data_IF_039260781640
#
_entry.id   IF_039260781640
#
_cell.length_a   1.000
_cell.length_b   1.000
_cell.length_c   1.000
_cell.angle_alpha   90.00
_cell.angle_beta   90.00
_cell.angle_gamma   90.00
#
_symmetry.space_group_name_H-M   'P 1'
#
loop_
_entity.id
_entity.type
_entity.pdbx_description
1 polymer ?
#
# COMPACT_ATOMS: atom_id res chain seq x y z
N UNK A 1 23.22 -1.77 -5.44
CA UNK A 1 21.65 -2.26 -5.86
C UNK A 1 21.16 -0.48 -5.79
N UNK A 2 19.60 -0.49 -6.15
CA UNK A 2 18.74 0.66 -6.76
C UNK A 2 18.29 0.29 -5.10
N UNK A 3 18.46 1.53 -4.42
CA UNK A 3 17.49 1.49 -3.25
C UNK A 3 15.85 1.32 -3.61
N UNK A 4 15.03 0.79 -2.20
CA UNK A 4 13.40 0.86 -2.69
C UNK A 4 12.89 2.02 -2.45
N UNK A 5 12.31 2.62 -3.38
CA UNK A 5 11.09 3.54 -3.50
C UNK A 5 10.19 3.43 -2.98
N UNK A 6 9.52 4.05 -1.72
CA UNK A 6 8.07 3.65 -2.09
C UNK A 6 6.94 4.95 -1.73
N UNK A 7 6.02 4.61 -2.88
CA UNK A 7 5.26 5.47 -3.16
C UNK A 7 3.89 5.48 -2.27
N UNK A 8 3.45 6.65 -1.94
CA UNK A 8 2.17 6.59 -1.08
C UNK A 8 1.04 7.31 -2.04
N UNK A 9 0.09 7.08 -2.38
CA UNK A 9 -1.22 7.43 -3.04
C UNK A 9 -2.40 7.37 -2.37
N UNK A 10 -2.90 8.61 -1.87
CA UNK A 10 -4.19 8.31 -1.07
C UNK A 10 -5.49 9.06 -1.93
N UNK A 11 -6.44 8.20 -1.98
CA UNK A 11 -7.72 8.16 -2.93
C UNK A 11 -8.78 8.24 -2.47
N UNK A 12 -9.84 9.28 -3.21
CA UNK A 12 -11.06 9.61 -2.11
C UNK A 12 -11.62 9.89 -3.65
N UNK A 13 -12.78 9.28 -4.21
CA UNK A 13 -13.47 9.62 -5.67
C UNK A 13 -12.14 10.17 -6.41
N UNK A 14 -11.79 9.54 -6.76
CA UNK A 14 -10.18 10.05 -7.87
C UNK A 14 -10.82 9.66 -9.31
N UNK A 15 -12.36 8.78 -9.57
CA UNK A 15 -12.00 7.91 -10.56
C UNK A 15 -11.72 8.05 -12.10
N UNK A 16 -12.17 9.77 -12.34
CA UNK A 16 -11.82 10.46 -13.53
C UNK A 16 -10.35 10.60 -14.28
N UNK A 17 -9.34 10.51 -13.27
CA UNK A 17 -8.06 10.74 -13.48
C UNK A 17 -7.14 9.80 -12.79
N UNK A 18 -7.40 8.93 -11.91
CA UNK A 18 -6.88 8.00 -11.20
C UNK A 18 -6.02 6.87 -11.34
N UNK A 19 -6.51 6.63 -12.79
CA UNK A 19 -5.78 5.53 -13.98
C UNK A 19 -5.04 6.16 -14.34
N UNK A 20 -5.13 7.25 -14.93
CA UNK A 20 -3.88 8.22 -15.27
C UNK A 20 -2.61 8.46 -14.66
N UNK A 21 -2.79 8.40 -13.16
CA UNK A 21 -1.61 8.80 -12.45
C UNK A 21 -1.48 7.84 -11.98
N UNK A 22 -1.74 6.41 -11.82
CA UNK A 22 -1.20 5.05 -11.50
C UNK A 22 -0.73 4.55 -12.73
N UNK A 23 -1.14 4.96 -13.45
CA UNK A 23 -0.41 4.70 -15.01
C UNK A 23 1.19 4.77 -14.87
N UNK A 24 1.61 6.23 -14.89
CA UNK A 24 2.10 7.01 -14.63
C UNK A 24 2.93 6.30 -13.53
N UNK A 25 2.56 6.23 -12.11
CA UNK A 25 3.51 5.57 -11.05
C UNK A 25 4.21 3.91 -11.52
N UNK A 26 3.20 3.24 -12.07
CA UNK A 26 3.54 1.84 -12.55
C UNK A 26 4.80 1.79 -13.69
N UNK A 27 4.50 2.74 -14.17
CA UNK A 27 5.67 2.44 -15.67
C UNK A 27 6.92 3.75 -15.64
N UNK A 28 7.04 3.74 -14.25
CA UNK A 28 8.32 4.77 -14.12
C UNK A 28 9.55 3.76 -14.24
N UNK A 29 10.51 4.58 -14.77
CA UNK A 29 12.07 3.83 -15.25
C UNK A 29 12.47 3.33 -13.67
N UNK A 30 12.28 3.82 -12.40
CA UNK A 30 12.84 3.13 -11.51
C UNK A 30 11.60 1.94 -11.25
N UNK A 31 12.57 0.68 -11.18
CA UNK A 31 12.07 -0.37 -10.82
C UNK A 31 11.68 -1.17 -9.60
N UNK A 32 12.38 -0.39 -9.01
CA UNK A 32 12.74 -1.23 -7.42
C UNK A 32 11.67 -0.29 -6.45
N UNK A 33 10.99 -0.56 -7.19
CA UNK A 33 8.92 0.45 -6.25
C UNK A 33 8.39 -0.52 -5.66
N UNK A 34 7.62 0.30 -4.41
CA UNK A 34 6.49 -0.19 -4.12
C UNK A 34 5.65 0.70 -3.87
N UNK A 35 4.29 0.43 -4.41
CA UNK A 35 3.23 1.63 -4.31
C UNK A 35 2.03 1.07 -3.24
N UNK A 36 2.04 2.05 -2.60
CA UNK A 36 0.84 1.70 -1.42
C UNK A 36 -0.24 3.09 -1.87
N UNK A 37 -1.42 2.12 -2.04
CA UNK A 37 -2.78 2.75 -1.99
C UNK A 37 -3.95 2.76 -1.26
N UNK A 38 -4.06 4.37 -0.46
CA UNK A 38 -4.95 4.62 0.50
C UNK A 38 -6.08 4.37 0.12
N UNK A 39 -7.28 3.60 0.05
CA UNK A 39 -8.56 4.49 -0.38
C UNK A 39 -9.54 4.74 0.42
N UNK A 40 -9.88 5.69 0.80
CA UNK A 40 -10.80 6.32 2.00
C UNK A 40 -12.41 5.91 1.82
N UNK A 41 -12.46 4.86 1.48
CA UNK A 41 -13.78 4.27 0.85
C UNK A 41 -14.87 5.12 -0.19
N UNK A 42 -14.38 5.00 -1.46
CA UNK A 42 -14.35 5.95 -2.50
C UNK A 42 -16.19 5.44 -2.78
N UNK A 43 -16.72 5.98 -3.52
CA UNK A 43 -18.11 5.59 -3.77
C UNK A 43 -17.87 5.59 -5.50
N UNK A 44 -17.28 5.90 -5.99
CA UNK A 44 -17.14 5.67 -7.28
C UNK A 44 -15.88 4.47 -8.12
N UNK A 45 -15.62 4.60 -9.08
CA UNK A 45 -15.19 3.81 -9.75
C UNK A 45 -13.54 3.40 -9.56
N UNK A 46 -12.97 4.37 -8.39
CA UNK A 46 -11.80 4.89 -7.73
C UNK A 46 -11.19 3.06 -7.09
N UNK A 47 -11.65 2.60 -6.14
CA UNK A 47 -11.13 1.54 -5.62
C UNK A 47 -11.08 0.17 -6.41
N UNK A 48 -11.94 0.00 -7.76
CA UNK A 48 -12.28 -0.72 -8.95
C UNK A 48 -10.94 -0.53 -9.89
N UNK A 49 -10.23 0.65 -10.07
CA UNK A 49 -9.31 1.06 -10.95
C UNK A 49 -8.00 0.59 -10.13
N UNK A 50 -8.23 0.52 -8.98
CA UNK A 50 -6.96 0.24 -7.70
C UNK A 50 -6.64 -1.31 -8.18
N UNK A 51 -8.19 -1.90 -7.57
CA UNK A 51 -7.65 -3.42 -7.94
C UNK A 51 -7.49 -4.26 -9.11
N UNK A 52 -8.29 -3.28 -10.38
CA UNK A 52 -7.66 -3.77 -11.41
C UNK A 52 -6.01 -3.77 -11.91
N UNK A 53 -5.57 -2.55 -11.41
CA UNK A 53 -3.74 -2.33 -11.43
C UNK A 53 -2.96 -3.54 -10.50
N UNK A 54 -3.24 -3.83 -9.39
CA UNK A 54 -2.87 -4.87 -8.45
C UNK A 54 -3.18 -6.40 -9.09
N UNK A 55 -3.98 -6.49 -10.05
CA UNK A 55 -4.22 -7.96 -11.00
C UNK A 55 -2.52 -8.12 -11.34
N UNK A 56 -2.26 -7.07 -12.47
CA UNK A 56 -1.01 -7.16 -12.92
C UNK A 56 0.37 -6.61 -12.43
N UNK A 57 0.37 -5.50 -11.10
CA UNK A 57 1.63 -5.22 -10.76
C UNK A 57 1.40 -5.70 -9.32
N UNK A 58 2.11 -6.67 -8.93
CA UNK A 58 2.48 -7.43 -7.48
C UNK A 58 3.16 -6.26 -6.38
N UNK A 59 3.62 -4.78 -6.89
CA UNK A 59 4.50 -3.88 -6.37
C UNK A 59 3.30 -2.70 -5.72
N UNK A 60 1.86 -3.44 -6.35
CA UNK A 60 0.71 -2.56 -5.70
C UNK A 60 0.05 -3.16 -4.30
N UNK A 61 -0.18 -2.21 -3.19
CA UNK A 61 -0.60 -2.49 -2.19
C UNK A 61 -1.76 -1.59 -1.78
N UNK A 62 -3.33 -2.50 -1.42
CA UNK A 62 -4.36 -1.31 -1.52
C UNK A 62 -4.55 -1.53 -0.03
N UNK A 63 -4.97 -0.48 0.66
CA UNK A 63 -6.16 -0.49 1.97
C UNK A 63 -7.11 0.57 1.83
N UNK A 64 -8.03 -0.48 1.49
CA UNK A 64 -9.45 0.15 1.15
C UNK A 64 -9.90 0.04 2.61
N UNK A 65 -11.20 1.11 2.96
CA UNK A 65 -11.71 1.49 3.84
C UNK A 65 -13.24 1.38 3.40
N UNK A 66 -14.05 0.68 4.31
CA UNK A 66 -15.57 -0.54 4.06
C UNK A 66 -16.22 0.97 4.89
N UNK A 67 -16.81 1.96 3.89
CA UNK A 67 -17.84 2.99 5.07
C UNK A 67 -19.12 2.33 5.24
N UNK A 68 -19.23 1.22 5.12
CA UNK A 68 -20.94 0.86 5.53
C UNK A 68 -20.36 -0.32 7.17
N UNK A 69 -19.58 -0.65 6.94
CA UNK A 69 -18.82 -1.56 8.01
C UNK A 69 -18.52 0.07 9.89
N UNK A 70 -18.56 0.53 9.30
CA UNK A 70 -17.63 1.49 10.31
C UNK A 70 -18.55 3.00 10.90
N UNK A 71 -20.26 2.86 10.72
CA UNK A 71 -20.65 3.91 11.39
C UNK A 71 -20.45 3.92 12.95
N UNK A 72 -19.98 3.21 13.40
CA UNK A 72 -20.04 3.04 15.06
C UNK A 72 -18.79 3.90 15.68
N UNK A 73 -17.87 3.38 14.80
CA UNK A 73 -16.59 4.44 15.04
C UNK A 73 -16.38 5.31 14.61
N UNK A 74 -17.21 5.74 13.15
CA UNK A 74 -16.84 7.10 13.05
C UNK A 74 -17.33 8.36 13.65
N UNK A 75 -18.77 8.10 14.64
CA UNK A 75 -18.90 8.99 15.19
C UNK A 75 -18.02 9.62 16.51
N UNK A 76 -17.02 8.86 16.68
CA UNK A 76 -16.47 9.08 18.16
C UNK A 76 -14.98 9.95 17.21
N UNK A 77 -14.53 9.61 16.22
CA UNK A 77 -13.35 10.64 16.05
C UNK A 77 -14.06 11.05 14.60
N UNK A 78 -13.42 12.57 14.51
CA UNK A 78 -13.16 13.96 13.17
C UNK A 78 -12.78 13.17 12.60
N UNK A 79 -13.64 13.22 11.12
CA UNK A 79 -13.11 12.47 9.64
C UNK A 79 -11.52 13.47 9.80
N UNK A 80 -10.88 14.18 9.85
CA UNK A 80 -9.45 14.62 9.71
C UNK A 80 -8.91 14.01 10.55
N UNK A 81 -9.17 13.14 11.11
CA UNK A 81 -8.36 12.22 12.43
C UNK A 81 -8.45 10.77 12.00
N UNK A 82 -9.42 10.69 11.40
CA UNK A 82 -9.06 9.01 10.47
C UNK A 82 -8.63 9.13 10.25
N UNK A 83 -8.48 9.90 9.11
CA UNK A 83 -7.28 9.80 7.68
C UNK A 83 -5.61 10.01 8.35
N UNK A 84 -5.50 10.82 9.11
CA UNK A 84 -4.07 10.75 10.08
C UNK A 84 -3.71 9.45 10.77
N UNK A 85 -4.75 9.10 10.96
CA UNK A 85 -4.41 8.15 12.15
C UNK A 85 -4.64 6.41 11.00
N UNK A 86 -5.10 6.73 9.90
CA UNK A 86 -4.94 5.61 8.95
C UNK A 86 -3.24 5.60 8.20
N UNK A 87 -3.39 7.11 7.33
CA UNK A 87 -1.87 6.86 7.34
C UNK A 87 -0.88 5.98 8.17
N UNK A 88 -1.00 6.94 9.67
CA UNK A 88 0.04 6.38 10.68
C UNK A 88 0.12 4.57 10.90
N UNK A 89 -1.18 4.13 10.44
CA UNK A 89 -1.59 2.71 10.71
C UNK A 89 -1.17 1.70 9.65
N UNK A 90 -1.10 2.33 8.43
CA UNK A 90 -0.64 2.01 6.86
C UNK A 90 0.60 1.96 6.94
N UNK A 91 1.62 2.90 7.14
CA UNK A 91 3.08 3.19 7.48
C UNK A 91 3.34 2.23 8.88
N UNK A 92 2.66 2.13 10.05
CA UNK A 92 3.07 1.02 10.96
C UNK A 92 2.83 -0.01 10.36
N UNK A 93 1.70 -0.74 9.41
CA UNK A 93 1.85 -2.07 9.19
C UNK A 93 2.66 -2.49 7.86
N UNK A 94 3.12 -1.35 6.87
CA UNK A 94 4.12 -1.52 5.82
C UNK A 94 5.60 -2.08 6.77
N UNK A 95 6.20 -1.07 7.87
CA UNK A 95 7.19 -1.02 8.25
C UNK A 95 7.33 -2.72 9.34
N UNK A 96 6.49 -2.90 9.55
CA UNK A 96 6.60 -4.36 10.81
C UNK A 96 6.27 -5.46 9.19
N UNK A 97 5.91 -4.99 8.25
CA UNK A 97 6.18 -6.11 6.88
C UNK A 97 7.35 -6.38 6.27
N UNK A 98 7.88 -4.97 6.31
CA UNK A 98 9.70 -4.92 5.98
C UNK A 98 10.58 -5.41 6.97
N UNK A 99 10.25 -5.41 8.21
CA UNK A 99 11.10 -5.88 9.26
C UNK A 99 10.95 -7.04 9.33
N UNK A 100 9.98 -8.37 9.16
CA UNK A 100 9.34 -9.90 9.04
C UNK A 100 10.18 -10.07 7.82
N UNK A 101 10.14 -9.20 6.79
CA UNK A 101 10.77 -9.88 5.61
C UNK A 101 12.07 -9.80 5.73
N UNK A 102 12.83 -8.69 5.85
CA UNK A 102 14.26 -8.40 6.13
C UNK A 102 14.99 -9.69 7.38
N UNK A 103 14.22 -10.18 8.17
CA UNK A 103 14.18 -11.10 9.07
C UNK A 103 14.33 -12.53 8.50
N UNK A 104 13.56 -12.99 7.71
CA UNK A 104 13.46 -14.33 7.26
C UNK A 104 14.06 -14.03 6.27
N UNK A 105 14.74 -13.22 5.00
CA UNK A 105 15.91 -13.33 4.32
C UNK A 105 16.91 -13.44 4.95
N UNK A 106 17.02 -12.48 6.17
CA UNK A 106 18.63 -13.17 7.14
C UNK A 106 18.64 -14.38 7.70
N UNK A 107 17.68 -14.91 8.15
CA UNK A 107 17.44 -16.46 8.32
C UNK A 107 17.26 -17.12 7.14
N UNK A 108 17.21 -17.01 6.10
CA UNK A 108 16.99 -18.12 4.92
C UNK A 108 18.86 -18.02 4.24
N UNK A 109 19.38 -16.57 3.88
CA UNK A 109 20.90 -16.13 3.43
C UNK A 109 21.67 -17.09 4.69
N UNK A 110 21.39 -17.10 6.08
CA UNK A 110 22.10 -17.80 7.17
C UNK A 110 21.89 -19.77 6.89
N UNK A 111 20.69 -19.74 6.08
CA UNK A 111 20.71 -21.34 5.97
C UNK A 111 20.96 -21.56 4.80
N UNK A 112 21.31 -21.09 3.73
CA UNK A 112 22.02 -21.01 2.73
C UNK A 112 23.50 -21.12 2.78
N UNK A 113 24.30 -20.01 3.90
CA UNK A 113 25.50 -20.26 4.09
C UNK A 113 25.67 -21.40 5.03
N UNK A 114 24.92 -22.77 5.50
CA UNK A 114 25.44 -23.68 6.00
C UNK A 114 27.14 -23.96 6.09
N UNK A 115 27.98 -24.54 6.67
CA UNK A 115 29.03 -24.56 6.15
C UNK A 115 28.94 -25.99 5.98
N UNK A 116 29.71 -26.42 4.40
CA UNK A 116 29.93 -27.47 4.32
C UNK A 116 31.14 -28.47 5.15
N UNK A 117 30.45 -28.97 6.35
CA UNK A 117 31.37 -29.93 7.28
C UNK A 117 31.57 -30.96 6.40
#
# INVERSE_FOLDING_TARGET
MQPLVSVLICAYNAEKYFAQSLAAVVNQTWRNLEILIVDDGSTDGTLAIAKDFQKWDSRIKILAHDRLLNRKQQRRDSPANTFKHRLIRALTKISREREKRRQRREQLIGKIIVPFQ
#
